data_IF_518314721617
#
_entry.id   IF_518314721617
#
_cell.length_a   1.000
_cell.length_b   1.000
_cell.length_c   1.000
_cell.angle_alpha   90.00
_cell.angle_beta   90.00
_cell.angle_gamma   90.00
#
_symmetry.space_group_name_H-M   'P 1'
#
loop_
_entity.id
_entity.type
_entity.pdbx_description
1 polymer ?
#
# COMPACT_ATOMS: atom_id res chain seq x y z
N UNK A 1 12.18 -14.57 3.65
CA UNK A 1 11.68 -13.12 2.85
C UNK A 1 10.39 -12.44 3.19
N UNK A 2 10.29 -11.20 3.16
CA UNK A 2 8.80 -10.40 3.02
C UNK A 2 8.05 -9.84 2.03
N UNK A 3 6.86 -9.89 2.23
CA UNK A 3 6.29 -9.00 1.09
C UNK A 3 5.32 -8.37 1.35
N UNK A 4 5.32 -7.12 1.00
CA UNK A 4 3.93 -6.50 0.72
C UNK A 4 3.12 -6.31 -0.21
N UNK A 5 1.97 -6.45 0.06
CA UNK A 5 0.45 -6.40 -0.60
C UNK A 5 -0.33 -5.41 -0.11
N UNK A 6 -0.31 -4.15 -1.05
CA UNK A 6 -1.32 -2.75 -0.76
C UNK A 6 -2.72 -3.61 -1.45
N UNK A 7 -3.50 -3.55 -0.65
CA UNK A 7 -4.95 -3.69 -1.37
C UNK A 7 -5.49 -2.12 -1.51
N UNK A 8 -6.55 -2.76 -2.18
CA UNK A 8 -7.65 -1.43 -2.08
C UNK A 8 -8.78 -2.24 -1.40
N UNK A 9 -9.07 -1.61 -0.11
CA UNK A 9 -10.38 -2.23 1.00
C UNK A 9 -11.54 -2.80 0.13
N UNK A 10 -12.54 -1.72 -0.74
CA UNK A 10 -13.23 -2.11 -1.38
C UNK A 10 -13.39 -2.86 -2.56
N UNK A 11 -12.57 -2.78 -3.31
CA UNK A 11 -12.43 -3.92 -4.43
C UNK A 11 -11.81 -5.22 -4.35
N UNK A 12 -11.10 -5.41 -3.11
CA UNK A 12 -10.21 -6.14 -2.99
C UNK A 12 -8.64 -6.75 -3.92
N UNK A 13 -8.47 -5.57 -4.84
CA UNK A 13 -7.59 -5.64 -6.01
C UNK A 13 -6.15 -5.33 -5.51
N UNK A 14 -5.16 -6.13 -5.68
CA UNK A 14 -3.79 -5.41 -5.40
C UNK A 14 -3.20 -4.39 -6.20
N UNK A 15 -3.39 -3.11 -5.16
CA UNK A 15 -2.69 -1.84 -5.88
C UNK A 15 -1.38 -2.17 -6.14
N UNK A 16 -0.76 -2.72 -5.18
CA UNK A 16 0.53 -2.80 -5.28
C UNK A 16 1.61 -3.78 -4.70
N UNK A 17 2.23 -5.02 -5.00
CA UNK A 17 3.16 -5.85 -4.66
C UNK A 17 4.52 -5.70 -4.59
N UNK A 18 5.20 -5.39 -3.19
CA UNK A 18 6.98 -5.40 -3.54
C UNK A 18 7.08 -6.65 -2.09
N UNK A 19 8.36 -6.82 -2.80
CA UNK A 19 8.74 -8.01 -1.93
C UNK A 19 10.34 -7.27 -1.12
N UNK A 20 10.79 -7.60 -0.10
CA UNK A 20 11.86 -7.02 0.78
C UNK A 20 12.85 -8.30 1.65
N UNK A 21 13.75 -7.72 1.95
CA UNK A 21 14.92 -8.88 2.20
C UNK A 21 14.42 -8.63 3.77
N UNK A 22 14.28 -7.85 4.58
CA UNK A 22 14.26 -7.35 5.73
C UNK A 22 12.60 -6.30 5.76
N UNK A 23 12.05 -6.56 6.94
CA UNK A 23 11.14 -5.78 7.18
C UNK A 23 10.72 -4.59 8.18
N UNK A 24 11.78 -4.11 8.35
CA UNK A 24 12.08 -2.57 8.58
C UNK A 24 10.85 -1.72 7.96
N UNK A 25 10.98 -1.57 7.00
CA UNK A 25 10.38 -0.83 5.74
C UNK A 25 9.13 -1.17 5.59
N UNK A 26 8.51 -2.55 6.04
CA UNK A 26 7.32 -2.70 6.38
C UNK A 26 6.52 -2.24 6.92
N UNK A 27 6.84 -2.61 8.34
CA UNK A 27 6.78 -2.37 9.87
C UNK A 27 7.26 -0.42 10.14
N UNK A 28 7.64 0.08 9.69
CA UNK A 28 7.58 1.74 9.33
C UNK A 28 6.77 2.04 8.61
N UNK A 29 6.16 1.82 7.54
CA UNK A 29 4.96 1.79 6.64
C UNK A 29 3.79 1.35 7.29
N UNK A 30 3.78 0.01 8.29
CA UNK A 30 2.32 -0.10 9.36
C UNK A 30 2.67 1.02 10.42
N UNK A 31 3.45 1.23 10.73
CA UNK A 31 3.39 2.14 12.03
C UNK A 31 3.04 3.91 11.40
N UNK A 32 3.30 4.22 10.80
CA UNK A 32 3.07 5.44 9.80
C UNK A 32 1.90 5.29 9.55
N UNK A 33 1.17 4.27 9.09
CA UNK A 33 -0.16 3.86 8.43
C UNK A 33 -1.26 4.06 9.85
N UNK A 34 -0.81 3.45 10.43
CA UNK A 34 -1.65 3.43 12.21
C UNK A 34 -1.69 4.86 12.72
N UNK A 35 -0.91 5.81 12.11
CA UNK A 35 -0.51 7.28 12.78
C UNK A 35 -1.16 7.98 11.70
N UNK A 36 -1.66 7.53 10.85
CA UNK A 36 -2.79 8.27 9.88
C UNK A 36 -1.97 9.56 9.13
N UNK A 37 -0.77 8.89 8.74
CA UNK A 37 0.16 9.41 7.50
C UNK A 37 -0.86 9.27 6.40
N UNK A 38 -1.36 10.03 5.40
CA UNK A 38 -1.39 9.78 4.18
C UNK A 38 -0.76 9.35 3.36
N UNK A 39 -1.38 8.20 2.72
CA UNK A 39 -0.59 7.61 1.28
C UNK A 39 -1.23 8.00 0.38
N UNK A 40 0.25 8.07 -0.87
CA UNK A 40 -0.46 8.37 -2.19
C UNK A 40 0.01 7.23 -2.54
N UNK A 41 -0.72 6.52 -3.85
CA UNK A 41 -0.71 5.65 -4.93
C UNK A 41 -0.67 6.31 -6.27
N UNK A 42 -0.14 5.76 -7.47
CA UNK A 42 0.35 6.10 -8.36
C UNK A 42 -0.26 4.93 -9.11
N UNK A 43 -1.39 4.86 -9.74
CA UNK A 43 -1.13 3.86 -11.24
C UNK A 43 -0.55 4.05 -12.53
N UNK A 44 -0.52 3.16 -13.15
CA UNK A 44 0.17 3.00 -14.54
C UNK A 44 -0.50 4.28 -15.48
N UNK A 45 -1.59 4.50 -15.31
CA UNK A 45 -2.41 6.02 -15.89
C UNK A 45 -1.83 7.27 -15.27
N UNK A 46 -0.94 7.22 -14.44
CA UNK A 46 -0.67 8.56 -13.64
C UNK A 46 -1.28 8.90 -12.81
N UNK A 47 -2.80 7.88 -12.53
CA UNK A 47 -3.61 8.78 -11.51
C UNK A 47 -3.12 8.47 -9.95
N UNK A 48 -3.26 9.55 -9.52
CA UNK A 48 -2.97 9.40 -7.96
C UNK A 48 -3.75 9.56 -6.74
N UNK A 49 -3.83 8.34 -6.45
CA UNK A 49 -5.21 7.94 -5.41
C UNK A 49 -4.52 8.48 -3.77
N UNK A 50 -5.33 8.49 -3.34
CA UNK A 50 -5.49 8.76 -2.06
C UNK A 50 -5.99 7.33 -1.30
N UNK A 51 -4.69 6.91 -0.03
CA UNK A 51 -5.14 5.56 0.13
C UNK A 51 -5.28 6.31 2.00
N UNK A 52 -6.58 5.94 2.67
CA UNK A 52 -6.64 5.93 4.15
C UNK A 52 -6.59 4.59 4.03
N UNK A 53 -5.32 4.16 5.68
CA UNK A 53 -5.37 3.17 6.52
C UNK A 53 -6.73 2.58 6.82
N UNK A 54 -7.19 1.32 6.51
CA UNK A 54 -7.92 0.77 6.99
C UNK A 54 -7.58 -0.11 8.47
N UNK A 55 -7.01 -1.27 7.61
CA UNK A 55 -6.38 -2.40 8.21
C UNK A 55 -5.39 -3.14 8.14
N UNK A 56 -4.62 -3.93 8.49
CA UNK A 56 -3.76 -5.05 8.02
C UNK A 56 -3.48 -5.89 8.80
N UNK A 57 -3.26 -7.27 7.54
CA UNK A 57 -2.62 -8.41 8.60
C UNK A 57 -1.70 -9.40 7.89
N UNK A 58 -1.30 -10.08 8.74
CA UNK A 58 0.20 -10.37 8.23
C UNK A 58 -0.11 -12.14 8.32
N UNK A 59 0.59 -12.88 7.49
CA UNK A 59 0.54 -14.19 7.19
C UNK A 59 1.43 -14.90 6.79
N UNK A 60 1.87 -16.46 7.09
CA UNK A 60 3.49 -16.98 6.54
C UNK A 60 2.85 -17.55 5.28
N UNK A 61 3.58 -17.46 4.19
CA UNK A 61 2.83 -18.24 2.63
C UNK A 61 4.39 -18.88 2.33
N UNK A 62 4.58 -20.20 2.50
CA UNK A 62 6.09 -21.09 2.09
C UNK A 62 6.98 -20.40 2.55
N UNK A 63 7.84 -19.76 1.84
CA UNK A 63 9.00 -19.03 2.28
C UNK A 63 8.96 -17.37 2.54
N UNK A 64 8.05 -16.70 2.21
CA UNK A 64 7.87 -15.37 2.77
C UNK A 64 6.47 -15.32 3.87
N UNK A 65 6.74 -14.07 4.69
CA UNK A 65 5.89 -13.48 5.18
C UNK A 65 5.54 -12.87 4.48
N UNK A 66 3.87 -12.74 4.77
CA UNK A 66 3.10 -11.64 3.54
C UNK A 66 2.39 -10.87 4.62
N UNK A 67 2.75 -9.68 4.26
CA UNK A 67 1.93 -8.42 4.86
C UNK A 67 0.79 -7.79 3.47
N UNK A 68 -0.42 -7.92 4.27
CA UNK A 68 -1.42 -7.30 3.59
C UNK A 68 -2.29 -6.01 4.18
N UNK A 69 -2.22 -5.26 3.28
CA UNK A 69 -2.50 -3.78 3.72
C UNK A 69 -3.16 -3.24 3.36
N UNK A 70 -4.81 -2.72 3.80
CA UNK A 70 -5.93 -2.74 3.21
C UNK A 70 -5.48 -1.03 3.47
N UNK A 71 -5.93 -0.07 2.30
CA UNK A 71 -6.25 0.87 2.06
C UNK A 71 -7.44 1.17 1.31
N UNK A 72 -8.84 2.43 2.18
CA UNK A 72 -9.39 2.71 1.16
C UNK A 72 -9.14 3.96 -0.16
N UNK A 73 -9.49 3.41 -1.08
CA UNK A 73 -8.35 4.00 -1.92
C UNK A 73 -9.72 5.24 -2.62
N UNK A 74 -9.46 6.65 -2.82
CA UNK A 74 -10.12 7.52 -3.60
C UNK A 74 -9.31 8.39 -4.39
N UNK A 75 -9.87 8.66 -6.01
CA UNK A 75 -9.42 9.45 -6.78
C UNK A 75 -8.49 11.08 -6.08
N UNK A 76 -7.43 11.20 -5.93
CA UNK A 76 -7.03 12.52 -5.02
C UNK A 76 -7.02 13.70 -5.65
N UNK A 77 -7.75 14.39 -5.03
CA UNK A 77 -8.14 15.95 -5.80
C UNK A 77 -6.68 16.28 -6.73
N UNK A 78 -5.78 15.83 -5.81
CA UNK A 78 -4.54 16.36 -6.45
C UNK A 78 -3.71 15.52 -7.28
N UNK A 79 -4.21 15.19 -8.76
CA UNK A 79 -3.24 14.69 -9.89
C UNK A 79 -2.16 14.97 -10.17
N UNK A 80 -1.04 13.90 -10.23
CA UNK A 80 0.03 13.99 -10.70
C UNK A 80 -0.05 14.89 -12.28
N UNK A 81 0.05 15.79 -12.47
CA UNK A 81 0.41 16.41 -14.20
C UNK A 81 1.73 16.12 -14.54
N UNK A 82 2.29 15.68 -15.67
CA UNK A 82 3.35 15.28 -16.32
C UNK A 82 3.32 16.86 -16.93
N UNK A 83 4.33 18.05 -16.07
CA UNK A 83 4.71 19.09 -16.83
C UNK A 83 5.81 19.03 -17.89
N UNK A 84 5.61 18.88 -19.30
CA UNK A 84 6.97 18.33 -20.69
C UNK A 84 6.85 19.51 -20.58
#
# INVERSE_FOLDING_TARGET
MYKLQVYNAETQEILREKTYKKPDLIQSLLESAEKGQECFLFDEECKTYKGDYVTHSNSTEEDFEVYKVYFQVELSDIQARFIN
#
